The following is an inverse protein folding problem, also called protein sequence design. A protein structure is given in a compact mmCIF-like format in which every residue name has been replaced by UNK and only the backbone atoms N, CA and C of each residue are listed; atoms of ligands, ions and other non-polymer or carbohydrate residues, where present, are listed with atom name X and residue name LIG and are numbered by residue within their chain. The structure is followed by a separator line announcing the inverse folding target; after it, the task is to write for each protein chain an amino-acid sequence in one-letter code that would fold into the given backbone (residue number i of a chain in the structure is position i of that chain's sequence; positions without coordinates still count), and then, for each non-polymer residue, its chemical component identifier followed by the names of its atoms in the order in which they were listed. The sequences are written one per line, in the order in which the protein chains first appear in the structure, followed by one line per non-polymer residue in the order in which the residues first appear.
data_IF_713576536045
#
_entry.id   IF_713576536045
#
_cell.length_a   1.000
_cell.length_b   1.000
_cell.length_c   1.000
_cell.angle_alpha   90.00
_cell.angle_beta   90.00
_cell.angle_gamma   90.00
#
_symmetry.space_group_name_H-M   'P 1'
#
loop_
_entity.id
_entity.type
_entity.pdbx_description
1 polymer ?
#
# COMPACT_ATOMS: atom_id res chain seq x y z
N UNK A 1 11.67 53.06 -4.27
CA UNK A 1 10.86 52.13 -5.17
C UNK A 1 10.70 50.78 -4.96
N UNK A 2 10.10 49.85 -4.27
CA UNK A 2 9.98 48.71 -3.53
C UNK A 2 10.68 47.31 -3.98
N UNK A 3 10.87 46.45 -3.03
CA UNK A 3 11.40 45.45 -2.83
C UNK A 3 10.34 44.42 -3.25
N UNK A 4 10.47 43.63 -4.51
CA UNK A 4 9.29 42.86 -4.84
C UNK A 4 9.55 41.84 -3.89
N UNK A 5 8.77 41.62 -2.88
CA UNK A 5 8.77 40.33 -1.94
C UNK A 5 8.22 39.14 -2.79
N UNK A 6 9.01 37.85 -3.19
CA UNK A 6 8.23 37.22 -3.95
C UNK A 6 7.03 36.19 -2.79
N UNK A 7 6.18 36.09 -2.45
CA UNK A 7 5.53 35.58 -1.83
C UNK A 7 5.54 33.84 -1.62
N UNK A 8 6.15 34.13 -0.22
CA UNK A 8 6.15 32.47 0.34
C UNK A 8 4.42 31.92 0.30
N UNK A 9 3.65 31.57 -0.54
CA UNK A 9 2.70 30.74 -1.01
C UNK A 9 2.51 29.55 -0.74
N UNK A 10 2.75 28.69 0.48
CA UNK A 10 2.42 27.67 1.33
C UNK A 10 0.99 27.25 0.47
N UNK A 11 1.61 25.71 0.07
CA UNK A 11 0.27 24.63 -0.24
C UNK A 11 -0.58 24.80 1.33
N UNK A 12 -1.70 24.67 0.62
CA UNK A 12 -3.38 24.39 1.78
C UNK A 12 -2.95 22.63 1.22
N UNK A 13 -2.79 22.11 2.29
CA UNK A 13 -3.15 20.67 2.96
C UNK A 13 -4.16 20.53 3.12
N UNK A 14 -5.40 21.13 2.64
CA UNK A 14 -6.65 20.89 2.71
C UNK A 14 -7.53 19.37 3.05
N UNK A 15 -6.86 18.86 3.48
CA UNK A 15 -7.50 17.32 3.93
C UNK A 15 -8.87 18.00 4.29
N UNK A 16 -9.94 18.10 3.94
CA UNK A 16 -10.99 18.26 3.99
C UNK A 16 -11.87 17.04 4.81
N UNK A 17 -12.43 17.75 5.44
CA UNK A 17 -13.20 16.28 6.96
C UNK A 17 -14.16 15.56 5.83
N UNK A 18 -13.65 14.08 6.07
CA UNK A 18 -14.51 13.47 5.01
C UNK A 18 -16.00 13.27 6.38
N UNK A 19 -17.01 13.68 5.26
CA UNK A 19 -17.95 13.15 6.02
C UNK A 19 -18.30 11.77 6.77
N UNK A 20 -18.22 11.38 7.67
CA UNK A 20 -18.28 9.45 8.10
C UNK A 20 -19.67 9.20 8.06
N UNK A 21 -19.84 8.64 6.79
CA UNK A 21 -20.99 8.23 6.72
C UNK A 21 -20.96 6.72 7.87
N UNK A 22 -21.80 6.42 8.82
CA UNK A 22 -21.18 5.76 9.83
C UNK A 22 -22.32 4.32 9.37
N UNK A 23 -21.32 4.20 8.59
CA UNK A 23 -21.18 2.13 8.19
C UNK A 23 -20.47 1.69 9.23
N UNK A 24 -20.97 1.05 9.89
CA UNK A 24 -20.32 0.60 11.53
C UNK A 24 -19.53 -0.65 11.18
N UNK A 25 -18.60 -1.62 12.16
CA UNK A 25 -17.95 -2.58 11.31
C UNK A 25 -18.76 -3.42 11.36
N UNK A 26 -18.73 -4.46 9.79
CA UNK A 26 -19.20 -5.50 9.12
C UNK A 26 -18.31 -6.52 10.01
N UNK A 27 -19.22 -7.28 10.79
CA UNK A 27 -18.82 -8.68 12.00
C UNK A 27 -18.53 -9.38 10.79
N UNK A 28 -17.38 -9.44 10.40
CA UNK A 28 -16.87 -10.44 9.80
C UNK A 28 -15.21 -10.62 9.49
N UNK A 29 -14.39 -10.11 10.29
CA UNK A 29 -13.03 -9.95 10.73
C UNK A 29 -12.87 -11.21 11.20
N UNK A 30 -13.49 -12.29 11.83
CA UNK A 30 -13.24 -13.62 12.09
C UNK A 30 -13.24 -14.42 11.29
N UNK A 31 -13.70 -14.11 9.89
CA UNK A 31 -13.54 -16.24 8.81
C UNK A 31 -12.74 -15.18 8.11
N UNK A 32 -11.68 -14.41 8.05
CA UNK A 32 -10.74 -14.17 7.11
C UNK A 32 -9.37 -14.83 7.35
N UNK A 33 -9.25 -15.35 9.00
CA UNK A 33 -7.62 -16.34 9.70
C UNK A 33 -8.24 -17.82 9.57
N UNK A 34 -9.54 -18.17 9.17
CA UNK A 34 -9.93 -19.41 9.45
C UNK A 34 -9.92 -20.45 8.33
N UNK A 35 -9.34 -19.57 6.63
CA UNK A 35 -9.63 -20.60 6.00
C UNK A 35 -8.16 -21.18 5.71
N UNK A 36 -7.03 -21.06 5.94
CA UNK A 36 -5.51 -21.50 6.07
C UNK A 36 -5.60 -22.87 6.26
N UNK A 37 -6.43 -23.45 6.95
CA UNK A 37 -6.41 -24.94 7.26
C UNK A 37 -7.93 -25.88 6.18
N UNK A 38 -7.90 -25.65 4.66
CA UNK A 38 -8.25 -26.60 4.08
C UNK A 38 -8.11 -27.25 3.21
N UNK A 39 -6.79 -27.06 2.57
CA UNK A 39 -5.88 -27.88 1.75
C UNK A 39 -5.11 -28.96 2.59
N UNK A 40 -5.77 -29.76 2.46
CA UNK A 40 -5.11 -31.18 3.27
C UNK A 40 -6.24 -32.27 3.56
N UNK A 41 -6.46 -32.99 2.18
CA UNK A 41 -6.96 -34.25 2.54
C UNK A 41 -8.22 -34.19 3.70
N UNK A 42 -9.70 -34.51 2.97
CA UNK A 42 -10.58 -35.17 4.15
C UNK A 42 -11.14 -36.52 3.84
N UNK A 43 -10.61 -37.37 4.49
CA UNK A 43 -11.26 -38.76 4.51
C UNK A 43 -12.62 -39.48 4.19
N UNK A 44 -12.54 -40.16 4.07
CA UNK A 44 -13.36 -41.27 3.70
C UNK A 44 -14.41 -41.80 5.31
N UNK A 45 -15.82 -42.32 4.58
CA UNK A 45 -17.10 -43.09 5.57
C UNK A 45 -17.82 -42.10 6.24
N UNK A 46 -19.06 -42.16 6.09
CA UNK A 46 -19.81 -43.54 5.66
C UNK A 46 -20.98 -43.31 6.16
N UNK A 47 -22.34 -43.97 5.35
CA UNK A 47 -23.89 -44.06 5.98
C UNK A 47 -24.49 -43.30 6.45
N UNK A 48 -25.81 -42.86 6.40
CA UNK A 48 -27.09 -42.47 6.70
C UNK A 48 -27.97 -42.00 6.48
N UNK A 49 -28.69 -41.92 5.95
CA UNK A 49 -30.30 -41.39 5.47
C UNK A 49 -30.43 -39.88 6.14
N UNK A 50 -30.84 -39.30 4.98
CA UNK A 50 -32.13 -38.54 5.02
C UNK A 50 -32.39 -37.48 3.33
N UNK A 51 -33.48 -37.73 2.92
CA UNK A 51 -33.54 -36.90 1.52
C UNK A 51 -33.62 -35.58 1.45
N UNK A 52 -33.75 -34.81 2.59
CA UNK A 52 -34.36 -33.44 2.88
C UNK A 52 -32.04 -32.94 2.96
N UNK A 53 -31.53 -33.78 3.22
CA UNK A 53 -29.89 -33.00 3.12
C UNK A 53 -29.24 -32.99 2.23
N UNK A 54 -29.53 -33.90 1.21
CA UNK A 54 -29.09 -34.08 0.20
C UNK A 54 -28.68 -32.35 -0.83
N UNK A 55 -29.78 -31.48 0.11
CA UNK A 55 -29.77 -30.45 -0.76
C UNK A 55 -28.49 -29.25 -0.22
N UNK A 56 -28.13 -29.51 0.54
CA UNK A 56 -26.86 -29.21 1.08
C UNK A 56 -25.27 -29.62 0.84
N UNK A 57 -25.37 -30.62 0.17
CA UNK A 57 -24.24 -31.78 -0.05
C UNK A 57 -23.16 -30.93 -0.65
N UNK A 58 -22.36 -30.94 -0.28
CA UNK A 58 -20.91 -30.40 -0.41
C UNK A 58 -20.43 -31.26 -2.13
N UNK A 59 -19.91 -30.52 -3.30
CA UNK A 59 -20.08 -30.87 -3.75
C UNK A 59 -18.95 -31.99 -3.74
N UNK A 60 -18.79 -33.24 -5.17
CA UNK A 60 -17.85 -34.05 -4.79
C UNK A 60 -16.40 -33.38 -5.38
N UNK A 61 -15.34 -34.33 -5.26
CA UNK A 61 -14.27 -33.80 -5.77
C UNK A 61 -14.13 -34.01 -7.42
N UNK A 62 -14.66 -34.59 -8.02
CA UNK A 62 -14.77 -34.48 -9.43
C UNK A 62 -15.60 -33.32 -9.33
N UNK A 63 -16.79 -33.48 -9.40
CA UNK A 63 -17.57 -32.16 -9.47
C UNK A 63 -16.92 -30.64 -9.82
N UNK A 64 -15.96 -30.58 -8.46
CA UNK A 64 -15.19 -29.13 -8.18
C UNK A 64 -13.98 -29.27 -9.64
N UNK A 65 -13.69 -30.20 -9.78
CA UNK A 65 -12.77 -30.37 -10.93
C UNK A 65 -13.19 -30.18 -12.27
N UNK A 66 -14.33 -29.95 -12.77
CA UNK A 66 -14.98 -29.70 -13.67
C UNK A 66 -15.13 -28.36 -13.60
N UNK A 67 -15.53 -27.63 -12.54
CA UNK A 67 -15.68 -26.80 -12.32
C UNK A 67 -14.58 -25.54 -12.36
N UNK A 68 -13.55 -25.82 -11.32
CA UNK A 68 -12.68 -25.30 -11.71
C UNK A 68 -11.66 -25.19 -13.35
N UNK A 69 -11.68 -26.25 -13.83
CA UNK A 69 -11.51 -26.25 -15.86
C UNK A 69 -12.23 -25.23 -15.94
N UNK A 70 -13.44 -25.34 -15.44
CA UNK A 70 -14.26 -24.48 -16.79
C UNK A 70 -14.26 -22.62 -16.42
N UNK A 71 -13.49 -22.34 -15.28
CA UNK A 71 -13.18 -21.22 -14.31
C UNK A 71 -12.22 -20.65 -14.98
N UNK A 72 -11.50 -21.42 -15.08
CA UNK A 72 -10.08 -21.18 -15.75
C UNK A 72 -10.50 -20.43 -16.87
N UNK A 73 -11.22 -21.17 -17.78
CA UNK A 73 -11.43 -20.31 -19.14
C UNK A 73 -12.78 -19.31 -19.23
N UNK A 74 -13.66 -19.49 -18.25
CA UNK A 74 -15.09 -18.50 -18.13
C UNK A 74 -14.46 -18.42 -16.45
N UNK A 75 -14.17 -17.09 -15.83
CA UNK A 75 -14.46 -17.38 -14.17
C UNK A 75 -16.24 -16.55 -14.73
N UNK A 76 -16.38 -15.92 -15.54
CA UNK A 76 -17.84 -15.22 -15.81
C UNK A 76 -18.54 -15.93 -16.14
N UNK A 77 -18.81 -17.35 -16.44
CA UNK A 77 -19.92 -17.87 -17.16
C UNK A 77 -21.45 -17.48 -17.57
N UNK A 78 -21.82 -17.42 -19.00
CA UNK A 78 -23.17 -17.01 -18.72
C UNK A 78 -24.16 -18.20 -18.74
N UNK A 79 -25.73 -17.52 -18.79
CA UNK A 79 -26.82 -18.46 -17.88
C UNK A 79 -26.86 -19.58 -18.77
N UNK A 80 -26.47 -19.79 -19.87
CA UNK A 80 -26.46 -20.81 -20.54
C UNK A 80 -25.54 -21.67 -20.46
N UNK A 81 -24.37 -21.49 -20.31
CA UNK A 81 -22.90 -22.83 -19.66
C UNK A 81 -23.17 -23.18 -17.78
N UNK A 82 -24.00 -22.12 -17.65
CA UNK A 82 -24.26 -22.20 -16.34
C UNK A 82 -25.12 -23.88 -16.17
N UNK A 83 -26.53 -23.54 -17.02
CA UNK A 83 -27.14 -24.59 -17.14
C UNK A 83 -27.00 -25.89 -17.97
N UNK A 84 -26.03 -25.54 -18.38
CA UNK A 84 -25.39 -26.89 -19.12
C UNK A 84 -24.24 -27.41 -17.95
N UNK A 85 -23.43 -26.53 -17.35
CA UNK A 85 -22.81 -27.51 -16.66
C UNK A 85 -23.83 -28.06 -15.04
N UNK A 86 -24.97 -27.26 -14.90
CA UNK A 86 -25.68 -27.92 -13.87
C UNK A 86 -26.03 -29.24 -14.31
N UNK A 87 -26.79 -29.01 -15.34
CA UNK A 87 -27.42 -30.84 -16.16
C UNK A 87 -26.19 -31.79 -16.21
N UNK A 88 -24.86 -31.70 -16.95
CA UNK A 88 -23.84 -32.25 -16.91
C UNK A 88 -23.26 -32.29 -15.44
N UNK A 89 -23.65 -32.05 -14.37
CA UNK A 89 -23.24 -32.49 -12.93
C UNK A 89 -24.30 -32.88 -11.97
N UNK A 90 -25.31 -33.01 -12.78
CA UNK A 90 -26.46 -33.65 -11.62
C UNK A 90 -26.33 -32.22 -10.35
N UNK A 91 -26.38 -31.14 -10.62
CA UNK A 91 -26.34 -29.83 -9.80
C UNK A 91 -27.68 -29.21 -10.23
N UNK A 92 -27.86 -27.81 -8.73
CA UNK A 92 -28.71 -27.34 -9.26
C UNK A 92 -28.12 -26.24 -9.75
N UNK A 93 -28.72 -25.63 -10.90
CA UNK A 93 -27.92 -24.42 -11.45
C UNK A 93 -27.89 -23.31 -10.17
N UNK A 94 -28.08 -22.98 -9.22
CA UNK A 94 -27.95 -22.48 -8.24
C UNK A 94 -26.76 -22.47 -7.28
N UNK A 95 -26.33 -23.67 -7.37
CA UNK A 95 -25.21 -24.74 -6.53
C UNK A 95 -24.11 -24.30 -7.79
N UNK A 96 -24.14 -23.89 -8.45
CA UNK A 96 -23.09 -23.23 -9.64
C UNK A 96 -22.92 -22.28 -9.69
N UNK A 97 -23.81 -21.27 -9.52
CA UNK A 97 -23.97 -19.70 -9.59
C UNK A 97 -23.25 -19.97 -8.14
N UNK A 98 -23.52 -20.11 -6.72
CA UNK A 98 -22.46 -19.69 -5.85
C UNK A 98 -21.41 -20.62 -5.57
N UNK A 99 -21.35 -21.54 -6.47
CA UNK A 99 -19.99 -21.94 -6.47
C UNK A 99 -18.77 -20.89 -6.94
N UNK A 100 -19.15 -20.45 -8.46
CA UNK A 100 -18.54 -18.96 -8.93
C UNK A 100 -18.18 -17.92 -8.25
N UNK A 101 -19.68 -17.39 -7.52
CA UNK A 101 -19.41 -16.64 -6.74
C UNK A 101 -18.32 -16.59 -5.82
N UNK A 102 -18.46 -17.76 -4.79
CA UNK A 102 -17.30 -17.99 -3.46
C UNK A 102 -16.14 -18.14 -4.38
N UNK A 103 -15.81 -18.83 -5.50
CA UNK A 103 -14.65 -19.08 -6.24
C UNK A 103 -13.81 -17.67 -6.28
N UNK A 104 -14.55 -16.82 -6.83
CA UNK A 104 -14.24 -15.48 -7.38
C UNK A 104 -14.04 -14.50 -5.95
N UNK A 105 -14.78 -14.50 -5.03
CA UNK A 105 -14.51 -14.11 -3.90
C UNK A 105 -13.10 -14.86 -2.94
N UNK A 106 -12.84 -15.70 -3.23
CA UNK A 106 -11.67 -16.85 -2.88
C UNK A 106 -10.27 -15.92 -3.61
N UNK A 107 -10.35 -16.47 -4.57
CA UNK A 107 -9.34 -15.63 -5.44
C UNK A 107 -9.07 -14.25 -5.56
N UNK A 108 -10.23 -13.00 -5.29
CA UNK A 108 -9.46 -11.83 -4.83
C UNK A 108 -9.22 -11.77 -3.51
N UNK A 109 -9.60 -12.00 -2.57
CA UNK A 109 -8.89 -12.68 -0.85
C UNK A 109 -7.56 -13.24 -1.30
N UNK A 110 -7.56 -14.00 -1.92
CA UNK A 110 -5.99 -14.27 -1.98
C UNK A 110 -4.95 -13.51 -2.46
N UNK A 111 -5.61 -12.34 -3.62
CA UNK A 111 -4.82 -11.36 -3.85
C UNK A 111 -4.83 -10.60 -2.89
N UNK A 112 -5.58 -10.04 -2.12
CA UNK A 112 -5.43 -9.03 -1.28
C UNK A 112 -4.45 -9.09 0.09
N UNK A 113 -4.68 -10.44 0.40
CA UNK A 113 -3.52 -10.46 1.11
C UNK A 113 -2.45 -10.88 0.56
N UNK A 114 -1.99 -11.03 -0.65
CA UNK A 114 -0.60 -11.00 -0.87
C UNK A 114 -0.21 -10.06 -1.18
N UNK A 115 -1.46 -9.05 -1.52
CA UNK A 115 -1.08 -7.77 -2.06
C UNK A 115 0.00 -6.96 -0.49
N UNK A 116 -1.15 -7.11 0.47
CA UNK A 116 -0.94 -6.82 1.44
C UNK A 116 0.45 -7.27 1.98
N UNK A 117 1.01 -8.24 1.95
CA UNK A 117 1.98 -8.24 2.16
C UNK A 117 3.04 -7.79 1.36
N UNK A 118 2.67 -7.81 0.48
CA UNK A 118 4.04 -7.11 -0.63
C UNK A 118 4.21 -6.13 -0.23
N UNK A 119 2.69 -5.26 0.21
CA UNK A 119 2.95 -3.39 0.44
C UNK A 119 3.55 -3.52 2.05
N UNK A 120 3.82 -4.38 2.80
CA UNK A 120 4.46 -4.24 3.76
C UNK A 120 5.87 -4.25 4.02
N UNK A 121 6.25 -5.19 2.86
CA UNK A 121 7.64 -5.31 2.53
C UNK A 121 8.18 -4.15 2.08
N UNK A 122 7.88 -3.71 1.12
CA UNK A 122 7.75 -2.43 0.24
C UNK A 122 7.93 -1.17 1.48
N UNK A 123 7.05 -0.98 2.37
CA UNK A 123 6.95 -0.12 3.32
C UNK A 123 8.38 -0.36 4.64
N UNK A 124 8.44 -1.52 4.80
CA UNK A 124 9.67 -1.84 5.52
C UNK A 124 11.05 -1.40 4.85
N UNK A 125 11.53 -1.94 3.74
CA UNK A 125 12.54 -1.28 3.31
C UNK A 125 12.50 0.17 2.78
N UNK A 126 11.44 0.83 2.61
CA UNK A 126 11.17 2.44 2.41
C UNK A 126 11.72 2.72 3.78
N UNK A 127 11.54 2.34 4.68
CA UNK A 127 11.67 2.67 6.29
C UNK A 127 12.99 2.84 6.55
N UNK A 128 13.64 1.85 6.02
CA UNK A 128 15.50 1.70 6.36
C UNK A 128 15.94 2.13 5.62
N UNK A 129 15.63 2.29 4.37
CA UNK A 129 16.33 3.00 3.14
C UNK A 129 16.34 5.04 4.09
N UNK A 130 15.02 5.42 4.46
CA UNK A 130 14.92 6.76 4.69
C UNK A 130 15.86 6.99 6.17
N UNK A 131 16.07 5.84 6.83
CA UNK A 131 16.63 6.14 7.96
C UNK A 131 18.44 6.30 7.90
N UNK A 132 18.78 4.76 6.88
CA UNK A 132 19.97 5.37 6.19
C UNK A 132 20.24 6.46 5.74
N UNK A 133 19.48 7.01 4.94
CA UNK A 133 19.33 8.22 4.16
C UNK A 133 19.75 9.50 5.06
N UNK A 134 19.06 9.74 6.08
CA UNK A 134 19.07 10.34 7.10
C UNK A 134 20.34 10.57 8.35
N UNK A 135 20.23 9.26 8.50
CA UNK A 135 22.41 9.18 8.98
C UNK A 135 23.06 9.95 8.06
N UNK A 136 22.98 9.44 7.19
CA UNK A 136 24.09 10.09 5.90
C UNK A 136 23.72 11.44 5.94
N UNK A 137 22.69 11.93 5.40
CA UNK A 137 22.71 13.64 5.58
C UNK A 137 22.68 14.27 6.63
N UNK A 138 22.62 13.64 7.95
CA UNK A 138 23.10 14.12 9.45
C UNK A 138 25.00 13.95 9.35
N UNK A 139 25.74 13.10 8.78
CA UNK A 139 26.79 13.05 8.69
C UNK A 139 27.33 14.08 7.93
N UNK A 140 27.01 14.07 6.54
CA UNK A 140 27.12 14.89 5.57
C UNK A 140 27.04 16.73 6.16
N UNK A 141 26.04 16.60 7.09
CA UNK A 141 26.06 18.14 7.72
C UNK A 141 27.21 18.30 8.58
N UNK A 142 27.29 17.36 9.52
CA UNK A 142 28.82 17.24 10.17
C UNK A 142 29.85 18.08 9.89
N UNK A 143 30.29 17.32 8.90
CA UNK A 143 31.02 17.41 8.28
C UNK A 143 31.48 18.56 7.19
N UNK A 144 30.12 19.42 6.87
CA UNK A 144 30.14 20.39 6.29
C UNK A 144 29.86 22.13 7.22
N UNK A 145 29.29 21.80 8.19
CA UNK A 145 29.81 22.51 9.68
C UNK A 145 31.12 23.07 10.30
N UNK A 146 32.14 21.92 9.80
CA UNK A 146 33.36 22.07 10.51
C UNK A 146 34.25 23.51 9.31
N UNK A 147 33.57 23.59 8.23
CA UNK A 147 34.11 24.50 7.09
C UNK A 147 33.71 25.95 7.13
N UNK A 148 32.63 26.32 7.40
CA UNK A 148 32.08 27.59 7.64
C UNK A 148 32.15 28.50 8.72
N UNK A 149 33.66 28.18 9.75
CA UNK A 149 33.32 28.94 11.34
C UNK A 149 34.91 28.81 10.90
N UNK A 150 35.79 28.39 10.47
CA UNK A 150 37.37 28.30 10.83
C UNK A 150 37.77 28.82 9.74
N UNK A 151 37.43 29.55 8.54
CA UNK A 151 38.03 30.18 7.30
C UNK A 151 37.76 31.85 8.00
N UNK A 152 37.19 32.27 8.87
CA UNK A 152 36.72 34.16 9.23
C UNK A 152 38.03 34.59 10.23
N UNK A 153 38.69 33.51 10.35
CA UNK A 153 40.12 33.83 11.66
C UNK A 153 41.12 33.63 10.32
N UNK A 154 41.53 34.35 9.75
CA UNK A 154 42.92 34.89 9.47
C UNK A 154 43.20 35.31 8.42
N UNK A 155 42.69 36.78 8.37
CA UNK A 155 43.17 37.87 7.31
C UNK A 155 43.38 39.17 8.26
N UNK A 156 44.65 39.51 8.75
CA UNK A 156 45.23 40.70 8.50
C UNK A 156 44.73 41.68 9.80
N UNK A 157 45.26 42.17 10.86
CA UNK A 157 45.38 43.78 11.75
C UNK A 157 45.83 44.57 10.01
N UNK A 158 44.27 45.18 9.24
CA UNK A 158 44.38 46.68 8.71
C UNK A 158 43.27 46.23 7.88
N UNK A 159 42.42 46.67 8.30
CA UNK A 159 41.54 47.40 7.12
C UNK A 159 39.98 46.41 7.77
N UNK A 160 38.79 46.46 8.16
CA UNK A 160 37.39 45.51 7.31
C UNK A 160 37.21 45.97 6.18
N UNK A 161 37.52 44.54 5.56
CA UNK A 161 36.44 44.27 4.02
C UNK A 161 35.74 43.64 4.68
N UNK A 162 34.27 43.43 4.05
CA UNK A 162 33.22 42.55 4.37
C UNK A 162 32.80 42.17 3.04
N UNK A 163 32.98 41.12 3.39
CA UNK A 163 32.62 39.66 1.54
C UNK A 163 31.23 39.36 2.02
N UNK A 164 30.40 39.74 1.39
CA UNK A 164 28.90 39.15 1.33
C UNK A 164 28.92 37.58 1.03
N UNK A 165 28.44 36.78 1.49
CA UNK A 165 28.68 35.40 1.43
C UNK A 165 27.42 34.72 0.37
N UNK A 166 26.52 35.56 -0.75
CA UNK A 166 25.90 35.58 -1.68
C UNK A 166 26.22 36.19 -3.01
N UNK A 167 27.17 36.52 -2.49
CA UNK A 167 27.82 37.07 -4.24
C UNK A 167 29.53 37.29 -4.24
N UNK A 168 30.07 37.27 -3.35
CA UNK A 168 31.21 37.19 -2.82
C UNK A 168 31.65 38.46 -3.53
N UNK A 169 30.59 39.84 -3.73
CA UNK A 169 31.17 41.05 -3.67
C UNK A 169 31.66 41.65 -2.27
N UNK A 170 33.02 42.29 -2.58
CA UNK A 170 33.87 43.01 -1.54
C UNK A 170 33.44 44.59 -1.47
N UNK A 171 32.86 44.61 -0.17
CA UNK A 171 32.50 46.45 0.10
C UNK A 171 33.58 46.84 1.38
N UNK A 172 33.95 47.83 0.96
CA UNK A 172 35.14 48.63 1.80
C UNK A 172 33.86 49.61 2.62
N UNK A 173 33.80 49.58 3.99
CA UNK A 173 33.35 50.26 4.37
C UNK A 173 34.59 52.05 4.79
N UNK A 174 34.22 52.63 4.18
CA UNK A 174 35.05 54.05 4.54
C UNK A 174 34.79 54.84 6.09
N UNK A 175 36.25 54.57 6.15
CA UNK A 175 35.94 55.48 7.82
C UNK A 175 35.58 56.85 7.29
N UNK A 176 34.33 57.40 7.89
CA UNK A 176 33.77 58.98 7.83
C UNK A 176 35.06 58.99 8.73
N UNK A 177 35.92 60.27 8.30
CA UNK A 177 36.57 60.81 9.49
C UNK A 177 36.15 62.18 9.95
N UNK A 178 36.64 62.21 11.35
CA UNK A 178 36.19 63.63 11.92
C UNK A 178 36.56 64.91 11.23
N UNK A 179 35.78 65.79 10.95
CA UNK A 179 36.44 67.34 11.33
C UNK A 179 35.02 68.01 11.50
#
# INVERSE_FOLDING_TARGET
MEARENSNTQLPLALGPRKNTKRGPRKNTKRVLSLELSLGAQQVQGRGSSDENAKKSRLSKEQAAVLEANFNDHPNPDTALKNELADRLGLFPRQVDIWFQNRRARTKSKKNVSECERLKQVCKNLIEENLKLSEEIEKQKALATGDQKGAFYAYGLSGYVLVCPVCHQQYLIGSCGAM
#
